data_IF_182763576252
#
_entry.id   IF_182763576252
#
_cell.length_a   1.000
_cell.length_b   1.000
_cell.length_c   1.000
_cell.angle_alpha   90.00
_cell.angle_beta   90.00
_cell.angle_gamma   90.00
#
_symmetry.space_group_name_H-M   'P 1'
#
loop_
_entity.id
_entity.type
_entity.pdbx_description
1 polymer ?
#
# COMPACT_ATOMS: atom_id res chain seq x y z
N UNK A 1 3.60 6.84 13.35
CA UNK A 1 3.97 5.51 13.39
C UNK A 1 2.44 4.72 13.93
N UNK A 2 1.54 4.20 12.86
CA UNK A 2 0.75 3.27 13.59
C UNK A 2 0.92 1.83 13.25
N UNK A 3 -0.54 1.40 13.73
CA UNK A 3 -0.47 -0.11 13.49
C UNK A 3 -0.85 -1.11 12.45
N UNK A 4 -0.22 -1.81 12.21
CA UNK A 4 -0.48 -2.39 10.94
C UNK A 4 -1.87 -3.58 11.27
N UNK A 5 -3.08 -3.07 10.80
CA UNK A 5 -4.51 -4.08 11.08
C UNK A 5 -4.37 -5.38 10.48
N UNK A 6 -4.72 -6.77 11.09
CA UNK A 6 -4.49 -7.99 10.74
C UNK A 6 -5.60 -8.56 10.54
N UNK A 7 -5.62 -9.56 9.75
CA UNK A 7 -6.39 -10.69 9.28
C UNK A 7 -7.74 -10.45 9.79
N UNK A 8 -9.35 -10.01 9.25
CA UNK A 8 -10.28 -10.23 10.16
C UNK A 8 -10.51 -8.43 10.80
N UNK A 9 -9.67 -7.81 10.70
CA UNK A 9 -9.94 -5.89 10.77
C UNK A 9 -10.88 -5.54 9.82
N UNK A 10 -11.97 -5.19 10.29
CA UNK A 10 -13.54 -4.41 9.24
C UNK A 10 -12.76 -3.41 8.23
N UNK A 11 -11.77 -2.36 8.41
CA UNK A 11 -11.17 -1.64 7.61
C UNK A 11 -10.76 -2.42 6.58
N UNK A 12 -9.93 -3.80 6.72
CA UNK A 12 -9.49 -4.28 5.41
C UNK A 12 -10.68 -4.73 4.72
N UNK A 13 -11.91 -4.73 4.65
CA UNK A 13 -12.93 -5.08 4.12
C UNK A 13 -13.89 -3.88 3.46
N UNK A 14 -13.39 -3.16 3.79
CA UNK A 14 -14.20 -1.48 3.52
C UNK A 14 -13.52 -1.31 1.92
N UNK A 15 -14.40 -0.20 1.21
CA UNK A 15 -13.96 -0.14 -0.24
C UNK A 15 -13.36 1.79 0.32
N UNK A 16 -12.29 1.51 0.20
CA UNK A 16 -11.10 3.02 0.67
C UNK A 16 -11.89 3.83 -0.05
N UNK A 17 -11.95 5.10 0.47
CA UNK A 17 -12.45 6.58 -0.09
C UNK A 17 -11.58 6.97 -0.85
N UNK A 18 -11.58 7.68 -2.25
CA UNK A 18 -11.01 8.27 -3.36
C UNK A 18 -10.43 9.88 -2.68
N UNK A 19 -9.42 9.72 -2.52
CA UNK A 19 -8.34 11.52 -1.85
C UNK A 19 -8.81 12.11 -3.12
N UNK A 20 -9.72 13.52 -2.37
CA UNK A 20 -9.63 14.78 -3.19
C UNK A 20 -8.74 15.67 -3.50
N UNK A 21 -8.16 15.87 -2.31
CA UNK A 21 -6.96 16.84 -2.21
C UNK A 21 -5.99 16.09 -1.25
N UNK A 22 -4.79 15.65 -2.07
CA UNK A 22 -3.69 15.59 -1.49
C UNK A 22 -3.04 16.46 -0.54
N UNK A 23 -3.23 17.86 -0.81
CA UNK A 23 -2.31 18.96 -0.10
C UNK A 23 -3.21 19.16 0.51
N UNK A 24 -4.25 18.56 1.45
CA UNK A 24 -4.91 18.33 2.38
C UNK A 24 -4.23 18.23 4.27
N UNK A 25 -3.88 18.76 4.84
CA UNK A 25 -2.81 18.18 6.23
C UNK A 25 -3.05 16.93 6.68
N UNK A 26 -4.36 16.70 6.71
CA UNK A 26 -4.77 15.02 6.91
C UNK A 26 -3.90 14.30 6.16
N UNK A 27 -4.19 14.25 4.80
CA UNK A 27 -3.67 13.48 3.52
C UNK A 27 -1.94 13.01 3.47
N UNK A 28 -1.65 14.69 3.72
CA UNK A 28 -0.03 14.97 4.22
C UNK A 28 0.18 13.74 5.45
N UNK A 29 -0.19 14.49 6.76
CA UNK A 29 -0.07 13.43 7.82
C UNK A 29 0.15 11.43 7.54
N UNK A 30 -1.18 11.48 6.91
CA UNK A 30 -1.65 10.05 6.56
C UNK A 30 -0.39 9.23 5.58
N UNK A 31 0.30 10.04 4.77
CA UNK A 31 1.24 9.82 4.00
C UNK A 31 2.67 9.89 5.01
N UNK A 32 3.12 10.15 5.13
CA UNK A 32 4.04 10.66 6.90
C UNK A 32 3.91 9.17 7.43
N UNK A 33 2.69 8.59 7.88
CA UNK A 33 2.60 7.60 8.65
C UNK A 33 2.77 6.52 7.75
N UNK A 34 2.10 6.48 6.94
CA UNK A 34 2.54 5.52 6.58
C UNK A 34 3.73 5.12 5.46
N UNK A 35 4.89 6.33 4.92
CA UNK A 35 6.02 5.80 5.26
C UNK A 35 7.25 5.50 6.09
N UNK A 36 6.85 6.09 7.69
CA UNK A 36 7.08 5.21 8.89
C UNK A 36 7.09 4.02 8.88
N UNK A 37 5.93 3.84 8.70
CA UNK A 37 5.20 2.45 8.96
C UNK A 37 5.48 1.34 8.20
N UNK A 38 5.78 1.87 6.88
CA UNK A 38 6.36 0.87 5.78
C UNK A 38 8.49 0.84 6.29
N UNK A 39 8.79 1.33 6.45
CA UNK A 39 10.25 1.39 6.95
C UNK A 39 10.77 0.86 8.34
N UNK A 40 9.46 0.70 9.36
CA UNK A 40 9.73 -0.22 10.56
C UNK A 40 9.39 -1.67 9.89
N UNK A 41 9.41 -2.25 8.66
CA UNK A 41 9.08 -3.36 8.28
C UNK A 41 10.14 -3.71 6.74
N UNK A 42 9.97 -5.22 6.94
CA UNK A 42 10.68 -5.51 6.26
C UNK A 42 9.64 -5.94 4.72
N UNK A 43 8.30 -5.00 4.66
CA UNK A 43 7.26 -4.70 3.79
C UNK A 43 7.88 -4.19 2.46
N UNK A 44 7.69 -4.94 1.41
CA UNK A 44 7.95 -4.16 -0.05
C UNK A 44 6.65 -3.58 -0.39
N UNK A 45 5.48 -2.53 0.74
CA UNK A 45 4.66 -2.02 -0.03
C UNK A 45 3.60 -1.96 1.59
N UNK A 46 2.77 -0.87 0.88
CA UNK A 46 1.33 -0.97 2.25
C UNK A 46 0.62 0.28 1.77
N UNK A 47 -0.82 -0.50 2.00
CA UNK A 47 -2.00 0.36 1.73
C UNK A 47 -2.55 1.34 3.08
N UNK A 48 -2.97 2.75 2.81
CA UNK A 48 -3.53 3.41 4.03
C UNK A 48 -4.81 2.41 4.46
N UNK A 49 -5.58 1.31 4.28
CA UNK A 49 -6.01 0.49 4.76
C UNK A 49 -5.11 -0.16 6.13
N UNK A 50 -4.58 -0.63 5.67
CA UNK A 50 -3.50 -1.01 6.54
C UNK A 50 -3.54 -0.89 7.84
N UNK A 51 -3.47 0.62 7.89
CA UNK A 51 -2.88 1.65 9.04
C UNK A 51 -4.31 2.38 9.26
N UNK A 52 -5.46 1.93 9.47
CA UNK A 52 -6.97 2.17 9.51
C UNK A 52 -7.01 3.71 9.31
N UNK A 53 -6.86 3.72 8.08
CA UNK A 53 -7.27 4.79 7.02
C UNK A 53 -7.74 4.75 6.05
N UNK A 54 -8.90 4.29 5.84
CA UNK A 54 -9.93 4.19 4.88
C UNK A 54 -9.72 4.90 3.49
N UNK A 55 -8.65 5.43 3.00
CA UNK A 55 -8.40 6.41 1.66
C UNK A 55 -7.19 5.43 0.60
N UNK A 56 -7.64 5.49 -0.91
CA UNK A 56 -6.87 5.21 -2.18
C UNK A 56 -5.81 5.70 -1.94
N UNK A 57 -4.83 5.17 -1.36
CA UNK A 57 -3.86 4.89 -1.30
C UNK A 57 -2.83 4.43 -0.97
N UNK A 58 -1.89 3.84 -1.31
CA UNK A 58 -0.73 2.91 -1.25
C UNK A 58 0.69 3.39 -1.67
N UNK A 59 2.11 2.49 -0.67
CA UNK A 59 3.35 2.77 -1.34
C UNK A 59 3.68 1.33 -1.27
N UNK A 60 4.15 1.73 -2.81
CA UNK A 60 5.31 0.49 -3.66
C UNK A 60 6.68 0.82 -3.09
N UNK A 61 7.02 -0.30 -2.60
CA UNK A 61 8.79 -0.13 -2.29
C UNK A 61 9.12 -1.55 -2.71
N UNK A 62 9.52 -1.85 -3.81
CA UNK A 62 9.99 -3.09 -4.11
C UNK A 62 11.58 -3.47 -3.69
N UNK A 63 11.76 -4.23 -3.22
CA UNK A 63 13.19 -4.58 -2.57
C UNK A 63 13.76 -6.08 -3.06
N UNK A 64 14.94 -6.94 -3.40
CA UNK A 64 14.73 -8.14 -2.41
C UNK A 64 14.67 -8.33 -1.46
N UNK A 65 14.43 -9.34 -1.24
CA UNK A 65 13.73 -10.09 0.51
C UNK A 65 13.90 -10.94 0.09
N UNK A 66 13.46 -12.07 1.49
CA UNK A 66 13.38 -13.61 1.58
C UNK A 66 12.69 -14.09 1.03
N UNK A 67 11.06 -13.76 0.97
CA UNK A 67 9.80 -13.71 -0.01
C UNK A 67 10.12 -13.46 -0.92
N UNK A 68 11.13 -12.27 -1.56
CA UNK A 68 10.82 -12.16 -3.32
C UNK A 68 12.37 -11.92 -3.51
N UNK A 69 13.57 -13.03 -3.48
CA UNK A 69 15.07 -12.52 -3.88
C UNK A 69 15.70 -12.00 -5.05
N UNK A 70 14.52 -12.08 -6.11
CA UNK A 70 14.77 -11.70 -7.42
C UNK A 70 13.95 -10.08 -7.66
N UNK A 71 13.12 -9.45 -6.88
CA UNK A 71 12.37 -8.69 -7.00
C UNK A 71 13.30 -7.21 -7.20
N UNK A 72 13.04 -6.12 -8.00
CA UNK A 72 13.66 -5.29 -8.38
C UNK A 72 13.88 -4.62 -7.83
N UNK A 73 14.82 -3.25 -7.24
CA UNK A 73 14.66 -2.72 -6.28
C UNK A 73 14.22 -1.12 -6.75
N UNK A 74 13.24 -0.23 -6.03
CA UNK A 74 12.87 0.71 -6.35
C UNK A 74 12.82 2.01 -5.09
N UNK A 75 12.62 2.68 -5.39
CA UNK A 75 12.39 4.08 -4.35
C UNK A 75 11.13 3.75 -3.63
N UNK A 76 10.74 3.95 -2.69
CA UNK A 76 9.44 4.09 -2.00
C UNK A 76 8.49 5.03 -2.35
N UNK A 77 7.40 4.54 -3.17
CA UNK A 77 6.44 5.50 -4.04
C UNK A 77 5.40 5.18 -3.72
N UNK A 78 4.41 6.81 -3.20
CA UNK A 78 3.46 6.53 -3.18
C UNK A 78 2.21 7.30 -4.51
N UNK A 79 1.32 6.01 -4.78
CA UNK A 79 0.39 6.22 -5.32
C UNK A 79 -0.62 6.79 -4.62
N UNK A 80 -1.66 7.73 -5.55
CA UNK A 80 -3.45 8.16 -4.85
C UNK A 80 -4.00 7.68 -5.93
N UNK A 81 -4.91 7.44 -5.62
CA UNK A 81 -6.38 6.83 -6.71
C UNK A 81 -6.01 6.08 -7.71
N UNK A 82 -5.11 5.11 -7.46
CA UNK A 82 -4.44 4.17 -8.32
C UNK A 82 -6.08 3.21 -9.05
N UNK A 83 -5.99 2.95 -10.60
CA UNK A 83 -6.43 2.09 -10.79
C UNK A 83 -5.74 1.16 -11.59
N UNK A 84 -5.95 0.35 -12.15
CA UNK A 84 -5.72 -1.06 -13.23
C UNK A 84 -6.26 -1.19 -14.43
N UNK A 85 -5.91 -1.62 -15.64
CA UNK A 85 -6.71 -2.05 -16.24
C UNK A 85 -5.72 -3.37 -16.86
N UNK A 86 -6.58 -4.70 -17.17
CA UNK A 86 -5.63 -5.86 -17.29
C UNK A 86 -5.51 -5.79 -18.56
N UNK A 87 -3.90 -6.00 -18.68
CA UNK A 87 -3.92 -5.86 -20.37
C UNK A 87 -3.44 -6.90 -20.81
N UNK A 88 -3.56 -7.86 -20.18
CA UNK A 88 -3.88 -9.90 -20.97
C UNK A 88 -4.38 -10.39 -19.92
N UNK A 89 -4.81 -11.35 -20.01
CA UNK A 89 -5.63 -12.51 -19.37
C UNK A 89 -4.18 -13.51 -19.33
N UNK A 90 -3.62 -13.23 -18.56
CA UNK A 90 -3.09 -15.20 -17.80
C UNK A 90 -3.54 -15.48 -16.56
N UNK A 91 -4.01 -16.34 -16.49
CA UNK A 91 -4.23 -17.23 -15.91
C UNK A 91 -3.11 -18.26 -15.70
N UNK A 92 -2.31 -18.22 -14.89
CA UNK A 92 -1.55 -19.00 -14.47
C UNK A 92 -1.94 -19.72 -12.78
N UNK A 93 -2.69 -20.82 -13.75
CA UNK A 93 -3.07 -21.59 -12.44
C UNK A 93 -1.96 -22.61 -12.86
N UNK A 94 -1.66 -22.86 -11.79
CA UNK A 94 -0.48 -23.99 -10.85
C UNK A 94 0.27 -23.58 -9.77
N UNK A 95 0.11 -24.34 -8.39
CA UNK A 95 -0.24 -25.59 -8.17
C UNK A 95 -1.20 -25.34 -6.99
#
# INVERSE_FOLDING_TARGET
MREIAQLGAEVLRLQAKEVKNMHADEMQLIADDMFTTLADTNGVGIAAPQISASWRMMILASRPSERYPQAPEMDPTLMINPSFEPLRNVHEITS
#
